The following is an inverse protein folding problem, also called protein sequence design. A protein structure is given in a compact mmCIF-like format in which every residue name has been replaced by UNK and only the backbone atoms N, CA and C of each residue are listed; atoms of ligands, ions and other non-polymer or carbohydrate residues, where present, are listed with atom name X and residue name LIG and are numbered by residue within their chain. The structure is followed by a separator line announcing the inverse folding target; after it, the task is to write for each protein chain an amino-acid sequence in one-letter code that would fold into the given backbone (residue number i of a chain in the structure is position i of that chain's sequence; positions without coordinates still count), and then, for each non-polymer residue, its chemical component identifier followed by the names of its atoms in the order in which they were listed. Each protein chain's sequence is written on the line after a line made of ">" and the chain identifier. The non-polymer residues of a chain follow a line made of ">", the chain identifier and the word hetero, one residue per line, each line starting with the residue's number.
data_IF_888705977587
#
_entry.id   IF_888705977587
#
_cell.length_a   1.000
_cell.length_b   1.000
_cell.length_c   1.000
_cell.angle_alpha   90.00
_cell.angle_beta   90.00
_cell.angle_gamma   90.00
#
_symmetry.space_group_name_H-M   'P 1'
#
loop_
_entity.id
_entity.type
_entity.pdbx_description
1 polymer ?
#
# COMPACT_ATOMS: atom_id res chain seq x y z
N UNK A 1 -11.02 6.52 23.52
CA UNK A 1 -11.11 7.34 21.95
C UNK A 1 -10.08 5.84 21.40
N UNK A 2 -10.25 5.79 20.07
CA UNK A 2 -9.48 4.41 19.55
C UNK A 2 -8.41 5.20 18.57
N UNK A 3 -7.30 4.46 19.04
CA UNK A 3 -6.07 5.15 18.68
C UNK A 3 -5.93 5.15 17.05
N UNK A 4 -6.14 4.49 16.34
CA UNK A 4 -6.56 4.38 14.90
C UNK A 4 -7.49 5.76 14.15
N UNK A 5 -8.17 6.08 14.62
CA UNK A 5 -8.84 7.09 14.23
C UNK A 5 -8.20 8.44 14.20
N UNK A 6 -7.94 8.70 15.55
CA UNK A 6 -7.00 10.29 15.37
C UNK A 6 -5.95 10.27 14.53
N UNK A 7 -4.74 8.61 14.68
CA UNK A 7 -3.95 8.72 13.90
C UNK A 7 -4.06 8.95 12.35
N UNK A 8 -5.46 8.02 12.06
CA UNK A 8 -5.76 8.30 10.17
C UNK A 8 -6.22 9.55 9.79
N UNK A 9 -6.64 11.00 10.87
CA UNK A 9 -7.11 12.36 10.42
C UNK A 9 -5.35 12.97 10.62
N UNK A 10 -4.53 12.43 11.15
CA UNK A 10 -2.87 13.46 11.69
C UNK A 10 -2.43 12.91 10.19
N UNK A 11 -2.36 11.94 9.76
CA UNK A 11 -1.84 11.86 8.53
C UNK A 11 -2.61 12.01 7.24
N UNK A 12 -3.38 12.49 7.08
CA UNK A 12 -4.67 13.22 6.35
C UNK A 12 -3.80 14.51 6.24
N UNK A 13 -3.94 15.31 7.30
CA UNK A 13 -3.97 16.57 7.86
C UNK A 13 -2.19 16.85 7.16
N UNK A 14 -1.27 15.71 7.63
CA UNK A 14 0.69 15.43 7.38
C UNK A 14 0.18 15.67 5.60
N UNK A 15 -0.36 15.19 4.88
CA UNK A 15 -0.73 14.74 3.59
C UNK A 15 -1.02 15.88 2.94
N UNK A 16 -2.08 16.78 3.76
CA UNK A 16 -2.66 17.91 2.97
C UNK A 16 -1.72 18.99 3.25
N UNK A 17 -0.95 19.02 4.29
CA UNK A 17 0.37 20.02 4.03
C UNK A 17 1.91 19.80 3.68
N UNK A 18 1.21 18.61 2.91
CA UNK A 18 2.58 18.60 1.44
C UNK A 18 4.15 17.77 2.42
N UNK A 19 4.15 17.00 3.74
CA UNK A 19 4.43 16.55 4.42
C UNK A 19 4.11 15.08 4.27
N UNK A 20 4.06 14.13 2.92
CA UNK A 20 4.01 13.09 3.31
C UNK A 20 4.96 11.95 3.85
N UNK A 21 6.45 12.39 3.79
CA UNK A 21 7.34 11.34 4.39
C UNK A 21 6.94 11.76 6.30
N UNK A 22 6.72 12.89 6.93
CA UNK A 22 6.51 13.31 8.05
C UNK A 22 5.14 11.82 8.54
N UNK A 23 4.02 11.70 7.84
CA UNK A 23 2.53 11.23 7.89
C UNK A 23 3.25 9.87 7.72
N UNK A 24 4.62 9.33 6.64
CA UNK A 24 5.22 7.91 7.45
C UNK A 24 5.76 7.25 7.96
N UNK A 25 6.83 8.54 8.91
CA UNK A 25 7.18 8.60 10.44
C UNK A 25 6.12 8.46 11.30
N UNK A 26 4.96 9.18 11.16
CA UNK A 26 4.18 8.94 12.38
C UNK A 26 3.33 7.43 12.17
N UNK A 27 3.07 6.94 11.20
CA UNK A 27 3.00 5.39 11.24
C UNK A 27 3.95 4.28 11.42
N UNK A 28 5.20 4.53 11.73
CA UNK A 28 6.41 3.74 11.75
C UNK A 28 6.95 4.07 13.73
N UNK A 29 6.10 5.44 14.38
CA UNK A 29 6.21 5.77 15.66
C UNK A 29 5.39 4.94 16.49
N UNK A 30 4.40 4.58 16.08
CA UNK A 30 3.12 4.36 16.49
C UNK A 30 3.47 2.90 17.28
N UNK A 31 2.64 3.14 18.25
CA UNK A 31 2.89 1.87 19.48
C UNK A 31 2.96 0.91 19.26
N UNK A 32 1.89 0.34 18.52
CA UNK A 32 0.70 -0.40 17.88
C UNK A 32 1.01 -0.64 16.65
N UNK A 33 0.74 -1.79 15.69
CA UNK A 33 1.01 -2.43 14.32
C UNK A 33 -0.03 -1.83 13.76
N UNK A 34 0.67 -0.85 12.99
CA UNK A 34 -0.09 0.32 11.68
C UNK A 34 -1.38 -1.39 11.25
N UNK A 35 -2.61 -1.04 11.00
CA UNK A 35 -3.42 -1.33 10.12
C UNK A 35 -3.82 -1.17 9.03
N UNK A 36 -4.50 -2.54 8.18
CA UNK A 36 -4.75 -2.07 6.78
C UNK A 36 -5.34 -0.42 6.74
N UNK A 37 -5.85 0.45 7.04
CA UNK A 37 -6.71 1.53 7.20
C UNK A 37 -5.69 2.56 7.19
N UNK A 38 -4.81 2.20 8.10
CA UNK A 38 -3.43 3.68 8.34
C UNK A 38 -2.50 3.84 7.01
N UNK A 39 -2.05 2.48 6.47
CA UNK A 39 -1.23 2.04 5.20
C UNK A 39 -2.24 2.67 3.99
N UNK A 40 -3.74 2.19 3.75
CA UNK A 40 -4.28 2.65 2.52
C UNK A 40 -4.37 4.37 2.37
N UNK A 41 -4.15 4.82 4.14
CA UNK A 41 -4.32 6.75 4.18
C UNK A 41 -3.46 7.06 3.61
N UNK A 42 -2.47 6.44 4.03
CA UNK A 42 -0.79 6.97 3.67
C UNK A 42 -0.32 6.73 2.39
N UNK A 43 -1.18 5.79 1.76
CA UNK A 43 -0.65 5.20 0.25
C UNK A 43 -1.77 6.21 -0.50
N UNK A 44 -2.67 6.90 0.03
CA UNK A 44 -3.95 8.27 -0.86
C UNK A 44 -2.83 9.42 -0.32
N UNK A 45 -2.11 10.11 0.30
CA UNK A 45 -1.19 11.04 0.89
C UNK A 45 0.14 10.94 -0.42
N UNK A 46 0.60 9.37 -0.28
CA UNK A 46 1.97 9.40 -0.69
C UNK A 46 1.53 9.53 -2.71
N UNK A 47 0.12 8.95 -3.35
CA UNK A 47 0.15 9.36 -4.57
C UNK A 47 -0.27 10.89 -4.87
N UNK A 48 -0.88 11.22 -3.84
CA UNK A 48 -1.11 12.85 -3.79
C UNK A 48 -0.25 13.49 -4.32
N UNK A 49 1.04 13.47 -3.62
CA UNK A 49 2.30 14.03 -4.23
C UNK A 49 3.24 13.23 -4.89
N UNK A 50 2.67 12.68 -5.72
CA UNK A 50 3.59 11.74 -6.79
C UNK A 50 4.80 11.46 -5.93
N UNK A 51 4.86 10.59 -4.94
CA UNK A 51 6.37 10.42 -4.19
C UNK A 51 6.01 8.59 -4.28
N UNK A 52 6.62 8.40 -5.70
CA UNK A 52 6.59 7.11 -5.96
C UNK A 52 7.50 5.88 -5.47
N UNK A 53 8.45 6.29 -4.73
CA UNK A 53 9.64 5.37 -4.05
C UNK A 53 8.44 5.73 -2.71
N UNK A 54 7.95 6.08 -1.75
CA UNK A 54 6.63 5.75 -0.86
C UNK A 54 6.03 5.09 -0.85
N UNK A 55 4.80 5.35 -2.25
CA UNK A 55 3.87 4.74 -2.61
C UNK A 55 4.18 3.10 -3.12
N UNK A 56 5.62 2.88 -3.43
CA UNK A 56 5.59 1.48 -3.54
C UNK A 56 5.48 0.63 -2.07
N UNK A 57 6.58 1.23 -1.46
CA UNK A 57 6.85 0.62 -0.12
C UNK A 57 5.73 0.59 0.41
N UNK A 58 4.71 1.62 0.20
CA UNK A 58 3.24 1.65 1.40
C UNK A 58 2.34 0.54 1.05
N UNK A 59 2.36 0.26 -0.70
CA UNK A 59 1.26 -0.52 -1.25
C UNK A 59 2.04 -1.91 -0.42
N UNK A 60 3.42 -2.18 -1.10
CA UNK A 60 3.79 -3.63 -0.56
C UNK A 60 3.85 -3.87 1.32
N UNK A 61 3.56 -3.04 2.44
CA UNK A 61 2.67 -3.17 3.10
C UNK A 61 1.34 -3.56 3.37
N UNK A 62 0.64 -2.93 2.35
CA UNK A 62 -0.89 -3.41 2.70
C UNK A 62 -0.15 -4.80 1.95
N UNK A 63 -0.01 -5.44 1.16
CA UNK A 63 -0.18 -6.65 0.68
C UNK A 63 0.57 -7.65 1.52
N UNK A 64 1.35 -7.05 2.66
CA UNK A 64 1.71 -8.02 3.68
C UNK A 64 0.65 -8.24 4.59
N UNK A 65 -0.41 -7.39 5.23
CA UNK A 65 -1.56 -7.69 5.84
C UNK A 65 -2.76 -8.47 5.34
N UNK A 66 -2.83 -7.66 3.80
CA UNK A 66 -3.69 -8.72 2.85
C UNK A 66 -2.86 -8.91 1.63
N UNK A 67 -2.86 -10.03 1.32
CA UNK A 67 -2.15 -10.80 0.12
C UNK A 67 -2.88 -10.50 -0.80
N UNK A 68 -4.09 -10.33 -0.89
CA UNK A 68 -5.73 -10.80 -1.56
C UNK A 68 -5.74 -9.51 -2.08
N UNK A 69 -5.58 -8.30 -1.89
CA UNK A 69 -6.01 -7.24 -2.01
C UNK A 69 -5.73 -6.46 -3.61
N UNK A 70 -6.35 -6.80 -4.64
CA UNK A 70 -6.34 -6.76 -5.75
C UNK A 70 -6.25 -5.33 -6.36
N UNK A 71 -6.82 -4.27 -5.38
CA UNK A 71 -6.65 -2.91 -5.86
C UNK A 71 -5.46 -2.38 -5.87
N UNK A 72 -4.57 -3.04 -4.41
CA UNK A 72 -3.29 -2.55 -4.19
C UNK A 72 -2.11 -3.06 -5.22
N UNK A 73 -2.83 -4.45 -5.59
CA UNK A 73 -1.67 -4.88 -6.93
C UNK A 73 -1.80 -4.23 -8.05
N UNK A 74 -3.20 -3.77 -8.58
CA UNK A 74 -3.27 -3.19 -9.98
C UNK A 74 -2.67 -2.06 -9.56
N UNK A 75 -2.44 -1.51 -8.22
CA UNK A 75 -1.76 0.03 -8.06
C UNK A 75 -0.08 0.22 -8.19
N UNK A 76 0.11 -0.95 -7.77
CA UNK A 76 1.66 -1.22 -7.66
C UNK A 76 1.94 -1.66 -9.33
N UNK A 77 1.39 -2.13 -9.80
CA UNK A 77 1.58 -2.73 -11.26
C UNK A 77 1.96 -1.20 -11.87
N UNK A 78 0.58 -0.48 -12.00
CA UNK A 78 0.61 0.62 -12.35
C UNK A 78 2.00 1.31 -12.32
N UNK A 79 2.10 1.62 -10.27
CA UNK A 79 3.52 2.93 -10.20
C UNK A 79 4.37 1.81 -10.85
N UNK A 80 5.24 0.65 -11.24
CA UNK A 80 6.33 0.10 -11.94
C UNK A 80 6.08 0.29 -13.52
N UNK A 81 4.71 0.13 -14.03
CA UNK A 81 4.77 0.62 -15.12
C UNK A 81 5.02 2.11 -16.15
N UNK A 82 4.61 3.17 -15.20
CA UNK A 82 4.91 4.60 -15.23
C UNK A 82 6.42 4.89 -14.69
N UNK A 83 7.12 3.76 -14.17
CA UNK A 83 8.58 4.19 -13.29
C UNK A 83 9.61 3.29 -14.61
N UNK A 84 8.87 3.07 -15.84
CA UNK A 84 9.65 1.59 -16.92
C UNK A 84 10.42 0.59 -16.13
N UNK A 85 10.05 0.64 -14.61
CA UNK A 85 10.77 -1.35 -14.23
C UNK A 85 9.74 -2.27 -14.63
N UNK A 86 10.16 -2.42 -15.98
CA UNK A 86 9.72 -3.87 -16.78
C UNK A 86 9.98 -4.94 -16.10
N UNK A 87 11.04 -4.99 -15.59
CA UNK A 87 11.52 -6.16 -14.87
C UNK A 87 10.46 -6.87 -13.49
N UNK A 88 10.15 -6.01 -12.87
CA UNK A 88 9.62 -5.68 -11.51
C UNK A 88 7.79 -5.80 -12.11
N UNK A 89 7.29 -5.09 -13.11
CA UNK A 89 6.27 -5.62 -13.57
C UNK A 89 5.58 -7.22 -14.33
N UNK A 90 7.31 -7.55 -14.41
CA UNK A 90 6.52 -9.19 -14.80
C UNK A 90 6.47 -9.79 -13.56
N UNK A 91 7.52 -9.51 -12.07
CA UNK A 91 7.43 -10.26 -11.28
C UNK A 91 5.99 -9.86 -10.35
N UNK A 92 5.67 -8.87 -10.34
CA UNK A 92 4.10 -8.38 -9.99
C UNK A 92 3.21 -9.39 -10.84
N UNK A 93 2.83 -9.37 -11.85
CA UNK A 93 1.91 -10.48 -13.06
C UNK A 93 2.11 -11.26 -12.92
N UNK A 94 3.31 -12.37 -12.14
CA UNK A 94 3.83 -13.68 -12.17
C UNK A 94 3.47 -14.09 -11.15
N UNK A 95 3.20 -13.44 -9.74
CA UNK A 95 2.69 -13.44 -8.72
C UNK A 95 1.27 -13.19 -8.34
N UNK A 96 0.35 -12.42 -9.27
CA UNK A 96 -1.03 -12.57 -8.97
C UNK A 96 -1.41 -13.59 -9.91
N UNK A 97 -1.01 -14.25 -10.87
CA UNK A 97 -1.54 -15.02 -11.85
C UNK A 97 -1.21 -16.06 -11.03
N UNK A 98 0.12 -16.90 -10.40
CA UNK A 98 0.06 -17.93 -9.35
C UNK A 98 -1.08 -17.68 -8.43
N UNK A 99 -1.62 -16.64 -7.77
CA UNK A 99 -2.34 -16.43 -6.40
C UNK A 99 -3.60 -16.58 -7.12
N UNK A 100 -3.91 -16.14 -8.28
CA UNK A 100 -5.55 -16.15 -8.92
C UNK A 100 -6.08 -17.99 -8.88
N UNK A 101 -4.58 -18.97 -9.57
CA UNK A 101 -4.78 -20.24 -9.51
C UNK A 101 -5.21 -20.93 -8.29
N UNK A 102 -3.87 -20.25 -7.06
CA UNK A 102 -4.34 -20.80 -5.63
C UNK A 102 -5.81 -20.77 -5.22
N UNK A 103 -6.21 -19.59 -5.48
CA UNK A 103 -7.86 -19.58 -5.11
C UNK A 103 -8.49 -20.37 -5.54
N UNK A 104 -8.38 -20.71 -7.20
CA UNK A 104 -9.21 -21.31 -7.86
C UNK A 104 -9.20 -22.99 -7.78
N UNK A 105 -7.79 -23.48 -6.95
CA UNK A 105 -7.74 -24.70 -6.34
C UNK A 105 -8.69 -24.85 -5.26
N UNK A 106 -8.49 -23.69 -4.48
CA UNK A 106 -8.92 -23.97 -3.05
C UNK A 106 -10.04 -24.21 -2.90
N UNK A 107 -10.98 -23.54 -3.96
CA UNK A 107 -12.72 -23.48 -4.13
C UNK A 107 -13.28 -25.01 -4.78
N UNK A 108 -12.38 -26.13 -4.94
CA UNK A 108 -12.57 -27.56 -5.23
C UNK A 108 -11.87 -28.62 -4.34
N UNK A 109 -11.41 -28.29 -3.03
CA UNK A 109 -11.18 -29.24 -2.67
C UNK A 109 -11.87 -28.97 -1.10
#
# INVERSE_FOLDING_TARGET
>A
MDPGRETNGCIVDLGRAGEPGEAAKLIHEMEYEPDAMAWRTLLGVCRAHRNMNLSVYVAKQILKLDPSDAGTHILLLYMYVNSQRWEVVAEVSTMMSRRVKELGVAGLT
#
